data_IF_658146122062
#
_entry.id   IF_658146122062
#
_cell.length_a   1.000
_cell.length_b   1.000
_cell.length_c   1.000
_cell.angle_alpha   90.00
_cell.angle_beta   90.00
_cell.angle_gamma   90.00
#
_symmetry.space_group_name_H-M   'P 1'
#
loop_
_entity.id
_entity.type
_entity.pdbx_description
1 polymer ?
#
# COMPACT_ATOMS: atom_id res chain seq x y z
N UNK A 1 -42.78 15.05 76.50
CA UNK A 1 -42.53 15.78 75.55
C UNK A 1 -41.39 15.51 74.73
N UNK A 2 -41.20 14.13 73.97
CA UNK A 2 -40.46 13.02 73.21
C UNK A 2 -39.99 13.88 71.64
N UNK A 3 -39.04 13.88 71.46
CA UNK A 3 -37.77 13.89 70.42
C UNK A 3 -37.93 14.01 69.55
N UNK A 4 -37.77 14.47 68.33
CA UNK A 4 -36.84 14.36 67.14
C UNK A 4 -36.98 12.96 66.48
N UNK A 5 -37.43 12.84 65.10
CA UNK A 5 -36.91 11.77 64.30
C UNK A 5 -37.07 12.67 62.70
N UNK A 6 -35.41 12.66 62.38
CA UNK A 6 -35.26 13.11 61.35
C UNK A 6 -35.98 11.93 60.17
N UNK A 7 -36.82 12.46 59.11
CA UNK A 7 -36.50 11.75 57.83
C UNK A 7 -35.34 11.73 56.66
N UNK A 8 -34.39 10.95 56.44
CA UNK A 8 -33.54 10.56 55.85
C UNK A 8 -34.48 10.65 54.32
N UNK A 9 -34.03 11.43 53.17
CA UNK A 9 -34.74 11.38 51.68
C UNK A 9 -33.37 10.83 50.95
N UNK A 10 -32.88 9.30 50.41
CA UNK A 10 -31.82 9.12 49.28
C UNK A 10 -31.66 9.93 48.43
N UNK A 11 -31.02 11.07 48.22
CA UNK A 11 -29.87 11.81 47.13
C UNK A 11 -29.98 10.39 46.32
N UNK A 12 -30.36 10.34 45.20
CA UNK A 12 -29.79 9.21 44.22
C UNK A 12 -29.18 9.96 43.10
N UNK A 13 -28.09 9.58 42.73
CA UNK A 13 -27.32 9.77 41.33
C UNK A 13 -27.00 10.98 40.75
N UNK A 14 -25.80 11.35 41.01
CA UNK A 14 -25.40 12.17 39.83
C UNK A 14 -24.04 12.53 39.91
N UNK A 15 -22.60 11.41 40.25
CA UNK A 15 -21.45 11.31 40.18
C UNK A 15 -21.09 10.19 39.32
N UNK A 16 -21.46 9.48 38.09
CA UNK A 16 -20.32 8.85 37.13
C UNK A 16 -20.42 9.50 35.80
N UNK A 17 -20.57 10.87 35.20
CA UNK A 17 -21.11 11.07 33.99
C UNK A 17 -19.96 12.46 33.49
N UNK A 18 -19.01 12.22 34.26
CA UNK A 18 -18.08 13.71 34.06
C UNK A 18 -16.57 13.29 33.78
N UNK A 19 -16.25 11.87 33.40
CA UNK A 19 -14.86 11.58 33.05
C UNK A 19 -14.63 10.60 31.86
N UNK A 20 -15.53 10.92 31.09
CA UNK A 20 -15.50 10.56 29.33
C UNK A 20 -15.66 11.33 28.21
N UNK A 21 -15.43 12.68 29.04
CA UNK A 21 -14.88 13.67 27.50
C UNK A 21 -13.51 13.94 27.47
N UNK A 22 -12.81 13.21 27.64
CA UNK A 22 -11.30 13.61 27.38
C UNK A 22 -11.23 13.29 25.98
N UNK A 23 -11.66 13.79 24.98
CA UNK A 23 -11.59 13.19 23.69
C UNK A 23 -9.97 12.78 23.81
N UNK A 24 -10.25 11.20 23.42
CA UNK A 24 -9.52 10.24 22.48
C UNK A 24 -9.08 10.84 21.11
N UNK A 25 -8.49 11.86 20.74
CA UNK A 25 -7.85 12.31 19.28
C UNK A 25 -7.14 10.97 18.64
N UNK A 26 -8.15 9.96 18.62
CA UNK A 26 -7.60 8.89 17.55
C UNK A 26 -6.79 9.57 16.39
N UNK A 27 -5.61 9.51 16.76
CA UNK A 27 -4.73 10.06 15.07
C UNK A 27 -4.86 8.95 14.01
N UNK A 28 -5.66 8.19 13.81
CA UNK A 28 -6.32 7.80 12.39
C UNK A 28 -5.09 8.23 11.63
N UNK A 29 -3.95 7.67 11.89
CA UNK A 29 -2.88 7.77 11.01
C UNK A 29 -3.39 7.49 9.59
N UNK A 30 -3.76 8.36 8.40
CA UNK A 30 -3.54 7.67 7.30
C UNK A 30 -3.94 6.12 7.08
N UNK A 31 -4.67 5.05 6.82
CA UNK A 31 -4.25 3.63 6.47
C UNK A 31 -4.22 3.95 4.56
N UNK A 32 -2.47 4.14 4.30
CA UNK A 32 -2.63 4.02 2.65
C UNK A 32 -3.09 2.62 1.92
N UNK A 33 -4.19 3.48 1.09
CA UNK A 33 -5.18 2.67 0.37
C UNK A 33 -4.32 1.73 -0.66
N UNK A 34 -4.35 0.61 -0.70
CA UNK A 34 -3.73 -0.21 -1.28
C UNK A 34 -4.33 0.28 -3.57
N UNK A 35 -3.91 -0.35 -4.42
CA UNK A 35 -4.57 0.60 -5.95
C UNK A 35 -4.63 -1.17 -5.95
N UNK A 36 -4.75 -2.05 -5.07
CA UNK A 36 -5.83 -3.53 -5.49
C UNK A 36 -5.60 -4.13 -4.50
N UNK A 37 -7.27 -4.70 -3.87
CA UNK A 37 -7.70 -4.91 -2.46
C UNK A 37 -6.63 -6.31 -1.75
N UNK A 38 -6.68 -7.34 -2.94
CA UNK A 38 -6.05 -8.25 -2.98
C UNK A 38 -4.87 -8.17 -2.41
N UNK A 39 -3.56 -6.65 -2.64
CA UNK A 39 -2.60 -6.78 -1.78
C UNK A 39 -2.85 -6.52 -0.22
N UNK A 40 -3.62 -6.35 0.32
CA UNK A 40 -4.49 -6.40 1.68
C UNK A 40 -5.37 -7.42 2.33
N UNK A 41 -5.26 -8.15 1.51
CA UNK A 41 -6.28 -9.47 1.57
C UNK A 41 -5.40 -10.74 2.28
N UNK A 42 -5.94 -10.94 3.49
CA UNK A 42 -5.14 -12.04 4.30
C UNK A 42 -5.21 -12.73 4.15
N UNK A 43 -6.12 -13.72 3.41
CA UNK A 43 -6.08 -15.02 2.65
C UNK A 43 -4.84 -14.87 1.30
N UNK A 44 -4.63 -14.38 0.66
CA UNK A 44 -3.88 -13.83 -0.37
C UNK A 44 -2.89 -14.05 0.41
N UNK A 45 -2.00 -13.45 1.50
CA UNK A 45 -0.94 -13.18 1.68
C UNK A 45 -0.67 -14.53 2.65
N UNK A 46 -1.66 -15.19 3.25
CA UNK A 46 -1.50 -17.02 3.72
C UNK A 46 -0.71 -17.43 2.47
N UNK A 47 -1.64 -17.71 1.39
CA UNK A 47 -1.51 -18.36 0.18
C UNK A 47 -0.27 -18.31 0.24
N UNK A 48 0.88 -16.95 -0.20
CA UNK A 48 1.43 -16.46 -1.24
C UNK A 48 2.54 -17.22 0.15
N UNK A 49 2.66 -16.81 1.33
CA UNK A 49 3.53 -17.19 2.55
C UNK A 49 3.71 -18.61 2.78
N UNK A 50 2.53 -19.77 2.49
CA UNK A 50 2.33 -21.16 2.46
C UNK A 50 3.17 -21.99 1.08
N UNK A 51 2.81 -21.61 -0.20
CA UNK A 51 3.57 -21.56 -1.21
C UNK A 51 4.66 -21.46 -1.40
N UNK A 52 5.42 -19.98 -1.07
CA UNK A 52 6.87 -19.47 -1.00
C UNK A 52 7.66 -20.37 0.28
N UNK A 53 7.13 -20.54 1.31
CA UNK A 53 7.83 -21.55 2.35
C UNK A 53 7.92 -22.98 2.17
N UNK A 54 6.65 -24.14 0.64
CA UNK A 54 6.54 -25.14 0.68
C UNK A 54 7.75 -25.30 -0.63
N UNK A 55 7.74 -24.37 -1.51
CA UNK A 55 8.78 -23.86 -2.24
C UNK A 55 9.93 -24.11 -2.40
N UNK A 56 10.55 -23.29 -0.95
CA UNK A 56 12.08 -23.19 -0.15
C UNK A 56 12.14 -24.41 0.06
N UNK A 57 11.10 -25.28 0.87
CA UNK A 57 11.40 -26.78 1.43
C UNK A 57 12.24 -27.49 0.22
N UNK A 58 11.82 -27.19 -0.63
CA UNK A 58 12.03 -27.90 -1.74
C UNK A 58 13.42 -28.24 -2.45
N UNK A 59 14.22 -27.06 -1.85
CA UNK A 59 15.66 -26.21 -2.42
C UNK A 59 16.62 -26.71 -1.31
N UNK A 60 17.77 -27.26 -2.03
CA UNK A 60 18.89 -27.31 -1.49
C UNK A 60 20.06 -25.88 -1.27
N UNK A 61 19.17 -24.96 -2.02
CA UNK A 61 20.04 -23.83 -2.07
C UNK A 61 20.35 -23.37 -0.88
N UNK A 62 21.88 -22.64 -0.83
CA UNK A 62 22.05 -21.56 0.46
C UNK A 62 21.45 -20.56 0.80
N UNK A 63 20.58 -19.65 -0.50
CA UNK A 63 20.24 -19.08 -0.87
C UNK A 63 20.88 -17.81 -1.08
N UNK A 64 22.14 -18.40 -1.71
CA UNK A 64 22.98 -16.81 -1.77
C UNK A 64 22.53 -15.59 -2.82
N UNK A 65 22.05 -16.58 -4.17
CA UNK A 65 21.53 -15.71 -5.15
C UNK A 65 20.05 -15.31 -4.87
N UNK A 66 19.67 -13.93 -4.90
CA UNK A 66 18.26 -13.11 -4.95
C UNK A 66 17.55 -13.05 -5.96
N UNK A 67 16.62 -13.47 -6.82
CA UNK A 67 15.93 -13.52 -7.99
C UNK A 67 15.27 -12.22 -7.81
N UNK A 68 14.60 -11.62 -6.77
CA UNK A 68 13.76 -10.09 -7.16
C UNK A 68 15.19 -9.12 -6.33
N UNK A 69 15.24 -7.98 -7.49
CA UNK A 69 16.10 -6.98 -7.27
C UNK A 69 15.71 -6.10 -6.31
N UNK A 70 16.89 -6.01 -5.47
CA UNK A 70 16.28 -5.24 -4.46
C UNK A 70 16.48 -3.73 -5.34
N UNK A 71 15.26 -2.47 -4.45
CA UNK A 71 14.85 -1.31 -4.94
C UNK A 71 15.30 -0.88 -4.04
N UNK A 72 16.55 0.17 -4.15
CA UNK A 72 17.14 0.86 -2.99
C UNK A 72 16.05 2.46 -3.27
N UNK A 73 15.39 2.80 -1.81
CA UNK A 73 14.80 4.16 -2.26
C UNK A 73 15.86 5.48 -2.30
N UNK A 74 16.68 5.30 -2.35
CA UNK A 74 17.78 6.31 -2.44
C UNK A 74 18.51 6.25 -3.82
N UNK A 75 18.09 5.53 -4.68
CA UNK A 75 18.47 5.38 -6.15
C UNK A 75 17.54 6.40 -7.25
N UNK A 76 15.73 6.34 -5.92
CA UNK A 76 15.19 6.86 -6.72
C UNK A 76 14.45 7.98 -5.68
N UNK A 77 14.70 8.99 -4.90
CA UNK A 77 13.98 9.48 -3.80
C UNK A 77 13.19 10.39 -4.43
N UNK A 78 13.04 11.04 -5.98
CA UNK A 78 11.86 11.72 -6.23
C UNK A 78 10.58 10.69 -7.17
N UNK A 79 11.05 9.57 -7.18
CA UNK A 79 9.77 8.46 -8.10
C UNK A 79 8.65 8.36 -7.00
N UNK A 80 7.50 8.81 -7.80
CA UNK A 80 6.03 7.85 -7.31
C UNK A 80 6.15 6.72 -6.91
N UNK A 81 5.54 6.27 -6.16
CA UNK A 81 5.53 5.21 -5.38
C UNK A 81 4.74 3.96 -6.58
N UNK A 82 4.07 4.39 -6.98
CA UNK A 82 3.11 3.83 -8.48
C UNK A 82 4.66 3.87 -9.93
N UNK A 83 5.88 4.18 -9.88
CA UNK A 83 6.74 4.01 -10.83
C UNK A 83 7.37 2.56 -10.33
N UNK A 84 7.97 2.44 -8.58
CA UNK A 84 8.46 1.15 -8.33
C UNK A 84 7.04 0.02 -7.96
N UNK A 85 5.97 0.70 -7.70
CA UNK A 85 4.66 -0.18 -8.40
C UNK A 85 5.00 -1.11 -9.28
N UNK A 86 4.63 -0.39 -10.65
CA UNK A 86 4.63 -1.07 -11.89
C UNK A 86 5.98 -1.33 -12.21
N UNK A 87 7.14 -1.25 -12.35
CA UNK A 87 8.09 -2.11 -12.04
C UNK A 87 8.03 -3.30 -11.70
N UNK A 88 7.21 -3.53 -10.23
CA UNK A 88 7.25 -4.95 -9.94
C UNK A 88 5.81 -5.42 -10.72
N UNK A 89 5.01 -5.07 -11.08
CA UNK A 89 4.01 -5.77 -11.74
C UNK A 89 4.38 -5.66 -13.06
N UNK A 90 5.42 -5.62 -13.56
CA UNK A 90 6.11 -6.43 -14.79
C UNK A 90 7.10 -7.38 -14.08
N UNK A 91 7.26 -7.25 -13.13
CA UNK A 91 7.73 -8.93 -12.67
C UNK A 91 6.24 -9.74 -12.40
N UNK A 92 5.73 -9.63 -11.96
CA UNK A 92 4.45 -10.11 -11.50
C UNK A 92 3.85 -10.79 -12.93
N UNK A 93 3.90 -10.03 -14.51
CA UNK A 93 3.47 -10.32 -15.34
C UNK A 93 3.96 -11.49 -16.10
N UNK A 94 5.66 -11.33 -15.83
CA UNK A 94 6.31 -12.40 -15.74
C UNK A 94 6.26 -13.96 -15.08
N UNK A 95 5.79 -13.36 -13.95
CA UNK A 95 5.18 -14.47 -13.20
C UNK A 95 4.42 -15.56 -13.80
N UNK A 96 2.78 -15.10 -14.06
CA UNK A 96 1.75 -15.23 -14.19
C UNK A 96 1.87 -16.07 -15.71
N UNK A 97 2.96 -15.36 -16.54
CA UNK A 97 3.10 -16.04 -17.89
C UNK A 97 3.91 -17.20 -18.21
N UNK A 98 5.12 -17.16 -17.12
CA UNK A 98 6.28 -17.73 -17.46
C UNK A 98 6.26 -19.15 -15.89
N UNK A 99 6.08 -18.63 -14.59
CA UNK A 99 6.25 -19.26 -13.88
C UNK A 99 5.40 -20.18 -13.58
N UNK A 100 4.06 -19.47 -13.11
CA UNK A 100 3.03 -20.16 -12.45
C UNK A 100 1.83 -20.78 -13.70
N UNK A 101 2.34 -20.39 -15.22
CA UNK A 101 1.70 -20.95 -16.10
C UNK A 101 0.16 -22.31 -15.81
N UNK A 102 1.75 -23.45 -15.52
CA UNK A 102 1.13 -24.35 -15.54
C UNK A 102 1.65 -25.63 -14.59
N UNK A 103 1.25 -24.61 -13.13
CA UNK A 103 1.56 -25.15 -11.88
C UNK A 103 0.15 -25.21 -11.19
N UNK A 104 -0.69 -25.41 -11.16
CA UNK A 104 -1.83 -25.51 -10.74
C UNK A 104 -1.88 -26.87 -9.91
N UNK A 105 -1.26 -27.77 -10.13
CA UNK A 105 -1.58 -29.33 -9.31
C UNK A 105 -0.15 -29.04 -8.73
N UNK A 106 0.86 -28.06 -8.19
CA UNK A 106 1.43 -28.06 -7.57
C UNK A 106 1.73 -27.56 -6.32
N UNK A 107 0.32 -27.30 -5.96
CA UNK A 107 0.25 -27.07 -4.36
C UNK A 107 -1.82 -26.68 -3.92
N UNK A 108 -1.71 -27.47 -2.91
CA UNK A 108 -3.55 -26.74 -3.54
C UNK A 108 -3.98 -25.10 -3.25
N UNK A 109 -3.21 -24.98 -2.86
CA UNK A 109 -3.79 -22.98 -2.70
C UNK A 109 -3.32 -22.52 -4.67
N UNK A 110 -2.18 -22.97 -5.23
CA UNK A 110 -1.88 -22.63 -6.17
C UNK A 110 -3.11 -22.12 -6.88
N UNK A 111 -3.67 -21.95 -7.62
CA UNK A 111 -5.14 -22.14 -8.74
C UNK A 111 -5.81 -20.89 -7.62
N UNK A 112 -5.81 -20.10 -6.50
CA UNK A 112 -6.76 -19.49 -5.84
C UNK A 112 -4.98 -18.14 -5.94
N UNK A 113 -4.33 -18.56 -5.60
CA UNK A 113 -2.99 -17.74 -5.70
C UNK A 113 -3.05 -17.06 -7.28
N UNK A 114 -2.98 -18.39 -8.25
CA UNK A 114 -2.89 -17.30 -9.38
C UNK A 114 -4.06 -16.63 -9.97
N UNK A 115 -5.46 -16.16 -9.38
CA UNK A 115 -7.21 -16.10 -9.47
C UNK A 115 -6.29 -14.78 -9.09
N UNK A 116 -5.61 -14.59 -7.48
CA UNK A 116 -5.89 -13.18 -6.87
C UNK A 116 -4.48 -12.70 -7.63
N UNK A 117 -3.46 -13.21 -8.01
CA UNK A 117 -2.16 -12.11 -8.54
C UNK A 117 -2.46 -11.50 -9.91
N UNK A 118 -3.60 -12.71 -10.74
CA UNK A 118 -4.37 -12.05 -11.59
C UNK A 118 -4.87 -10.69 -11.74
N UNK A 119 -5.44 -10.76 -10.46
CA UNK A 119 -6.69 -9.57 -10.45
C UNK A 119 -5.49 -8.55 -9.76
N UNK A 120 -4.76 -8.72 -9.04
CA UNK A 120 -3.95 -7.67 -9.09
C UNK A 120 -3.06 -7.02 -10.11
N UNK A 121 -2.50 -8.07 -10.92
CA UNK A 121 -2.30 -7.41 -11.95
C UNK A 121 -3.03 -6.49 -13.24
N UNK A 122 -4.44 -6.60 -13.13
CA UNK A 122 -5.59 -6.28 -13.92
C UNK A 122 -5.94 -4.93 -12.99
N UNK A 123 -6.09 -4.92 -11.58
CA UNK A 123 -6.31 -3.44 -11.09
C UNK A 123 -5.01 -2.45 -10.78
N UNK A 124 -3.61 -3.42 -11.10
CA UNK A 124 -2.60 -2.02 -11.43
C UNK A 124 -2.27 -1.64 -12.99
N UNK A 125 -3.36 -2.31 -13.85
CA UNK A 125 -3.22 -1.76 -14.92
C UNK A 125 -4.47 -0.97 -15.05
N UNK A 126 -5.48 -1.26 -14.05
CA UNK A 126 -6.69 -0.12 -14.48
C UNK A 126 -5.87 1.62 -13.61
N UNK A 127 -5.30 0.93 -12.77
CA UNK A 127 -4.85 2.16 -12.21
C UNK A 127 -3.75 3.55 -12.59
N UNK A 128 -3.57 2.55 -14.06
CA UNK A 128 -2.38 3.94 -14.85
C UNK A 128 -1.14 2.84 -14.95
N UNK A 129 -1.24 1.87 -14.55
CA UNK A 129 0.03 0.78 -14.38
C UNK A 129 0.61 0.75 -16.16
N UNK A 130 1.57 1.11 -16.54
CA UNK A 130 1.83 0.74 -18.33
C UNK A 130 2.96 -0.17 -17.74
N UNK A 131 2.53 -1.36 -17.30
CA UNK A 131 3.45 -2.16 -16.98
C UNK A 131 4.47 -2.61 -18.63
N UNK A 132 3.63 -3.04 -19.67
CA UNK A 132 5.12 -3.13 -20.54
C UNK A 132 6.06 -2.53 -20.95
N UNK A 133 5.85 -0.50 -20.54
CA UNK A 133 6.79 0.01 -20.73
C UNK A 133 8.28 -0.09 -19.80
N UNK A 134 8.07 -0.88 -18.73
CA UNK A 134 8.86 -1.73 -17.59
C UNK A 134 9.23 -2.84 -18.28
N UNK A 135 9.42 -3.26 -18.92
CA UNK A 135 9.83 -4.64 -19.64
C UNK A 135 11.25 -4.18 -19.94
N UNK A 136 11.64 -3.40 -20.24
CA UNK A 136 13.24 -3.22 -20.53
C UNK A 136 14.02 -2.40 -19.08
N UNK A 137 13.07 -2.49 -18.20
CA UNK A 137 13.40 -1.47 -17.22
C UNK A 137 14.56 -2.37 -16.42
N UNK A 138 15.97 -1.56 -15.68
CA UNK A 138 17.18 -2.67 -15.63
C UNK A 138 16.94 -3.79 -14.43
N UNK A 139 15.85 -3.52 -13.40
CA UNK A 139 15.65 -4.84 -12.73
C UNK A 139 14.73 -5.46 -13.08
N UNK A 140 13.84 -5.43 -13.85
CA UNK A 140 13.31 -6.20 -14.69
C UNK A 140 13.87 -7.35 -15.44
N UNK A 141 14.27 -6.83 -16.46
CA UNK A 141 15.89 -7.23 -17.08
C UNK A 141 16.83 -8.51 -16.53
N UNK A 142 17.10 -7.75 -15.12
CA UNK A 142 18.02 -8.14 -14.13
C UNK A 142 17.20 -9.72 -13.65
N UNK A 143 16.59 -9.59 -12.85
CA UNK A 143 15.16 -10.44 -12.93
C UNK A 143 15.15 -11.26 -14.11
N UNK A 144 14.90 -11.21 -15.32
CA UNK A 144 14.33 -12.21 -16.25
C UNK A 144 15.78 -12.65 -16.57
N UNK A 145 17.35 -11.78 -16.52
CA UNK A 145 18.72 -12.63 -17.25
C UNK A 145 19.18 -13.93 -15.78
N UNK A 146 18.85 -13.27 -14.31
CA UNK A 146 19.27 -14.29 -13.72
C UNK A 146 18.20 -15.43 -13.73
N UNK A 147 17.31 -15.31 -13.62
CA UNK A 147 16.14 -16.69 -14.15
C UNK A 147 16.56 -17.36 -14.88
N UNK A 148 16.84 -16.71 -16.48
CA UNK A 148 17.22 -17.27 -17.20
C UNK A 148 18.53 -18.24 -17.23
N UNK A 149 19.88 -17.73 -16.22
CA UNK A 149 21.14 -18.31 -16.12
C UNK A 149 20.51 -19.68 -14.83
N UNK A 150 19.45 -19.39 -14.39
CA UNK A 150 19.02 -20.71 -13.21
C UNK A 150 18.85 -21.85 -13.79
N UNK A 151 17.97 -21.70 -14.92
CA UNK A 151 17.35 -22.77 -15.97
C UNK A 151 16.26 -23.47 -15.06
N UNK A 152 16.06 -24.74 -15.07
CA UNK A 152 14.83 -25.66 -14.42
C UNK A 152 15.18 -25.16 -12.72
N UNK A 153 15.87 -24.78 -12.06
CA UNK A 153 15.88 -24.72 -11.01
C UNK A 153 15.70 -23.15 -10.50
N UNK A 154 15.29 -22.21 -11.50
CA UNK A 154 15.12 -20.96 -11.22
C UNK A 154 13.21 -20.77 -11.17
N UNK A 155 13.13 -21.69 -11.69
CA UNK A 155 11.72 -22.32 -11.45
C UNK A 155 11.02 -22.12 -9.71
N UNK A 156 11.70 -23.19 -9.47
CA UNK A 156 11.57 -23.54 -7.84
C UNK A 156 11.63 -22.33 -6.95
N UNK A 157 12.84 -21.52 -7.12
CA UNK A 157 13.53 -20.31 -6.77
C UNK A 157 12.39 -19.34 -7.14
N UNK A 158 11.87 -18.80 -8.00
CA UNK A 158 10.77 -17.92 -8.12
C UNK A 158 9.73 -17.86 -7.39
N UNK A 159 8.98 -19.43 -7.62
CA UNK A 159 7.87 -19.38 -6.54
C UNK A 159 8.17 -18.92 -4.83
N UNK A 160 9.16 -19.82 -4.77
CA UNK A 160 10.21 -18.83 -3.37
C UNK A 160 10.65 -18.32 -3.24
N UNK A 161 10.58 -17.14 -3.80
CA UNK A 161 10.42 -15.60 -3.77
C UNK A 161 9.32 -15.15 -4.00
N UNK A 162 8.35 -15.54 -4.18
CA UNK A 162 6.83 -14.60 -4.22
C UNK A 162 6.09 -14.08 -3.41
N UNK A 163 6.82 -14.00 -2.24
CA UNK A 163 6.66 -13.85 -0.76
C UNK A 163 7.68 -12.16 -0.85
N UNK A 164 8.79 -11.72 -1.38
CA UNK A 164 9.50 -11.10 -1.69
C UNK A 164 9.09 -9.89 -2.50
N UNK A 165 8.58 -10.61 -3.73
CA UNK A 165 7.95 -9.99 -4.78
C UNK A 165 6.11 -8.84 -4.51
N UNK A 166 5.69 -9.85 -3.59
CA UNK A 166 4.44 -9.38 -2.81
C UNK A 166 4.98 -8.59 -1.52
N UNK A 167 5.30 -8.64 -0.70
CA UNK A 167 6.12 -7.66 -0.38
C UNK A 167 6.19 -6.16 -0.37
N UNK A 168 7.02 -5.98 -2.03
CA UNK A 168 7.34 -4.67 -2.89
C UNK A 168 5.57 -3.92 -2.97
N UNK A 169 5.09 -4.88 -3.79
CA UNK A 169 3.92 -4.44 -4.29
C UNK A 169 2.88 -4.11 -3.25
N UNK A 170 2.81 -4.80 -1.86
CA UNK A 170 2.68 -4.11 -1.00
C UNK A 170 2.65 -2.88 -0.33
N UNK A 171 4.20 -2.59 -0.50
CA UNK A 171 4.65 -1.26 -0.08
C UNK A 171 4.76 0.03 -0.49
N UNK A 172 4.65 -0.25 -2.11
CA UNK A 172 4.69 0.46 -3.37
C UNK A 172 3.39 0.79 -3.93
N UNK A 173 2.41 -0.22 -4.41
CA UNK A 173 1.34 -0.54 -4.98
C UNK A 173 0.17 0.71 -4.36
N UNK A 174 0.10 1.32 -3.67
CA UNK A 174 -0.86 2.24 -2.69
C UNK A 174 -0.85 3.87 -3.62
N UNK A 175 -2.33 4.30 -3.34
CA UNK A 175 -2.40 5.53 -4.19
C UNK A 175 -2.07 6.84 -2.90
N UNK A 176 -0.88 7.17 -4.30
CA UNK A 176 -0.16 8.66 -3.25
C UNK A 176 -1.56 9.17 -2.79
N UNK A 177 -0.71 9.62 -1.98
CA UNK A 177 -1.23 11.17 -1.17
C UNK A 177 -1.47 12.44 -2.08
N UNK A 178 -2.60 12.75 -2.44
CA UNK A 178 -2.46 14.21 -3.00
C UNK A 178 -2.52 14.71 -1.66
N UNK A 179 -1.57 15.85 -1.47
CA UNK A 179 -1.10 16.64 -0.19
C UNK A 179 -2.64 17.89 -0.74
N UNK A 180 -3.47 17.82 0.13
CA UNK A 180 -4.35 18.41 0.29
C UNK A 180 -4.01 19.86 1.01
N UNK A 181 -3.61 20.93 -0.13
CA UNK A 181 -3.16 21.76 0.23
C UNK A 181 -4.27 22.42 0.90
N UNK A 182 -4.81 22.51 1.85
CA UNK A 182 -5.81 23.61 2.78
C UNK A 182 -5.37 24.90 2.70
N UNK A 183 -6.13 25.52 1.53
CA UNK A 183 -5.90 27.19 1.29
C UNK A 183 -6.82 28.05 2.13
N UNK A 184 -6.90 27.42 3.83
CA UNK A 184 -7.72 28.48 4.34
C UNK A 184 -6.92 29.78 3.85
N UNK A 185 -7.98 30.15 3.24
CA UNK A 185 -7.84 31.93 2.58
C UNK A 185 -8.45 32.84 3.81
N UNK A 186 -7.55 33.16 4.77
CA UNK A 186 -8.12 34.32 5.78
C UNK A 186 -7.93 35.50 4.70
N UNK A 187 -9.50 35.92 4.52
CA UNK A 187 -9.73 36.69 4.07
C UNK A 187 -9.80 37.92 5.45
N UNK A 188 -8.42 38.90 5.62
CA UNK A 188 -8.73 40.07 6.80
C UNK A 188 -8.24 40.97 5.55
N UNK A 189 -9.17 41.84 5.37
CA UNK A 189 -9.25 43.10 4.82
C UNK A 189 -9.08 44.24 5.24
N UNK A 190 -9.19 44.96 5.99
CA UNK A 190 -9.25 46.25 6.83
C UNK A 190 -9.72 47.65 5.86
N UNK A 191 -10.86 47.77 6.14
CA UNK A 191 -11.19 49.01 5.44
C UNK A 191 -10.38 50.35 6.11
N UNK A 192 -9.61 50.76 4.84
CA UNK A 192 -8.92 52.33 5.35
C UNK A 192 -9.48 53.00 3.62
N UNK A 193 -10.57 54.35 3.83
CA UNK A 193 -10.67 55.13 2.60
C UNK A 193 -9.21 56.13 2.27
N UNK A 194 -8.97 56.61 1.26
CA UNK A 194 -8.51 57.42 1.37
C UNK A 194 -9.10 58.05 -0.51
N UNK A 195 -9.10 59.56 -0.59
CA UNK A 195 -9.71 60.60 -1.47
C UNK A 195 -8.76 61.05 -2.93
N UNK A 196 -9.95 60.94 -3.74
CA UNK A 196 -9.92 62.15 -4.40
C UNK A 196 -9.32 62.80 -5.48
N UNK A 197 -8.88 62.87 -6.69
CA UNK A 197 -8.18 63.91 -7.37
C UNK A 197 -6.98 63.54 -8.06
N UNK A 198 -7.16 63.61 -9.39
CA UNK A 198 -6.65 64.85 -10.22
C UNK A 198 -7.32 63.83 -11.64
N UNK A 199 -8.25 65.03 -12.64
CA UNK A 199 -8.03 65.56 -13.96
C UNK A 199 -7.39 64.78 -14.91
N UNK A 200 -8.43 64.17 -16.11
CA UNK A 200 -7.63 64.24 -17.24
C UNK A 200 -9.31 64.35 -18.04
N UNK A 201 -9.45 65.70 -18.82
CA UNK A 201 -10.24 65.89 -19.76
C UNK A 201 -9.40 66.70 -21.11
N UNK A 202 -9.38 66.27 -22.30
CA UNK A 202 -9.56 67.50 -23.57
C UNK A 202 -8.17 67.78 -24.42
N UNK A 203 -7.87 66.68 -24.90
CA UNK A 203 -7.33 67.20 -26.45
C UNK A 203 -6.35 67.03 -26.56
#
# INVERSE_FOLDING_TARGET
>A
MNSSAAAIVPVGTAVLCLLLLIGKQAWCHPVDKPLSPALHDDDTFNDINDISKHAQSQMEDDGSVRLIPKVIHREHPNKENLEICCLHANILDFYLNNILLHRDDQHPNMPRLKTNLDRISRDLKAQGCNIAHYHNHRHASEFRSTFNQMGEKGVTKAVGEIDILFTYMQVFCIHSRKHVTTAAASSFSSSTAFSSSTDADAL
#
